data_IF_409326632324
#
_entry.id   IF_409326632324
#
_cell.length_a   1.000
_cell.length_b   1.000
_cell.length_c   1.000
_cell.angle_alpha   90.00
_cell.angle_beta   90.00
_cell.angle_gamma   90.00
#
_symmetry.space_group_name_H-M   'P 1'
#
loop_
_entity.id
_entity.type
_entity.pdbx_description
1 polymer ?
#
# COMPACT_ATOMS: atom_id res chain seq x y z
N UNK A 1 -3.90 19.37 20.37
CA UNK A 1 -2.19 19.36 19.93
C UNK A 1 -2.17 17.96 19.04
N UNK A 2 -2.56 16.77 19.59
CA UNK A 2 -2.52 15.61 18.24
C UNK A 2 -2.90 15.43 17.83
N UNK A 3 -4.31 16.72 16.72
CA UNK A 3 -4.86 16.82 15.62
C UNK A 3 -4.38 17.31 14.59
N UNK A 4 -3.23 18.69 14.80
CA UNK A 4 -2.61 18.95 14.08
C UNK A 4 -1.15 18.21 13.34
N UNK A 5 -0.65 17.37 14.08
CA UNK A 5 0.26 16.04 14.25
C UNK A 5 0.43 15.25 12.40
N UNK A 6 1.20 15.50 12.22
CA UNK A 6 1.06 14.35 10.65
C UNK A 6 1.02 13.23 11.38
N UNK A 7 0.11 12.08 10.40
CA UNK A 7 -0.10 10.55 11.00
C UNK A 7 0.58 9.73 12.20
N UNK A 8 2.18 9.65 10.99
CA UNK A 8 3.24 9.21 11.77
C UNK A 8 3.77 10.13 13.02
N UNK A 9 3.70 11.09 13.18
CA UNK A 9 3.92 11.55 14.21
C UNK A 9 3.32 11.36 15.51
N UNK A 10 1.69 11.47 15.25
CA UNK A 10 0.48 11.01 15.89
C UNK A 10 0.80 9.60 16.56
N UNK A 11 0.89 8.89 15.98
CA UNK A 11 1.38 7.64 16.32
C UNK A 11 2.32 7.23 17.13
N UNK A 12 3.21 7.57 16.99
CA UNK A 12 4.77 7.92 17.96
C UNK A 12 4.58 8.36 18.99
N UNK A 13 3.84 9.57 18.91
CA UNK A 13 3.46 10.01 20.26
C UNK A 13 2.83 9.23 21.33
N UNK A 14 1.30 8.36 20.65
CA UNK A 14 1.19 7.23 21.49
C UNK A 14 1.33 6.39 21.83
N UNK A 15 2.90 5.49 21.34
CA UNK A 15 3.41 4.17 21.63
C UNK A 15 4.54 5.45 22.81
N UNK A 16 4.70 6.69 22.73
CA UNK A 16 5.93 7.02 23.71
C UNK A 16 5.08 7.13 25.04
N UNK A 17 3.92 7.36 24.72
CA UNK A 17 2.84 7.67 26.18
C UNK A 17 2.48 6.49 26.35
N UNK A 18 2.53 5.47 25.91
CA UNK A 18 2.35 4.14 26.62
C UNK A 18 3.58 3.43 27.30
N UNK A 19 4.53 3.67 26.51
CA UNK A 19 5.50 2.88 26.95
C UNK A 19 6.34 3.77 28.11
N UNK A 20 5.71 5.01 28.28
CA UNK A 20 6.02 6.13 29.62
C UNK A 20 5.14 5.73 30.83
N UNK A 21 4.24 5.25 30.30
CA UNK A 21 2.94 4.58 31.43
C UNK A 21 2.97 3.61 31.98
N UNK A 22 3.75 2.36 31.20
CA UNK A 22 4.42 1.27 31.95
C UNK A 22 5.32 1.55 32.82
N UNK A 23 6.30 2.44 32.38
CA UNK A 23 7.68 2.00 33.41
C UNK A 23 7.08 2.89 34.12
N UNK A 24 6.71 3.97 34.62
CA UNK A 24 5.90 4.94 35.69
C UNK A 24 5.23 3.72 36.50
N UNK A 25 4.11 2.71 35.81
CA UNK A 25 3.49 2.13 36.55
C UNK A 25 4.62 0.61 37.20
N UNK A 26 5.97 0.55 36.82
CA UNK A 26 6.35 0.00 37.38
C UNK A 26 7.61 0.25 38.53
N UNK A 27 8.04 1.73 38.20
CA UNK A 27 8.68 2.20 39.36
C UNK A 27 7.69 2.32 40.23
N UNK A 28 6.63 2.88 40.69
CA UNK A 28 5.76 3.58 41.23
C UNK A 28 5.82 2.62 42.65
N UNK A 29 6.21 3.11 43.76
CA UNK A 29 5.87 2.60 45.50
C UNK A 29 4.89 1.65 45.88
N UNK A 30 3.93 1.57 44.82
CA UNK A 30 2.86 0.14 44.85
C UNK A 30 2.69 -0.08 43.38
N UNK A 31 3.88 -1.16 42.95
CA UNK A 31 3.33 -1.47 41.63
C UNK A 31 2.05 -2.05 41.33
N UNK A 32 1.29 -1.01 40.14
CA UNK A 32 0.41 -2.12 40.02
C UNK A 32 1.24 -3.19 38.73
N UNK A 33 1.59 -3.76 38.31
CA UNK A 33 2.49 -4.58 37.27
C UNK A 33 3.72 -5.08 38.28
N UNK A 34 3.75 -6.44 38.75
CA UNK A 34 5.12 -6.70 39.33
C UNK A 34 5.78 -7.61 37.96
N UNK A 35 6.72 -6.99 37.33
CA UNK A 35 7.18 -7.45 35.99
C UNK A 35 8.53 -8.33 36.70
N UNK A 36 9.16 -9.29 36.41
CA UNK A 36 10.56 -9.71 36.47
C UNK A 36 11.26 -8.55 35.65
N UNK A 37 12.88 -8.66 36.67
CA UNK A 37 13.95 -7.70 35.95
C UNK A 37 14.01 -8.02 34.51
N UNK A 38 13.97 -9.12 33.85
CA UNK A 38 13.93 -9.28 32.05
C UNK A 38 12.67 -9.07 31.61
N UNK A 39 11.82 -8.90 32.42
CA UNK A 39 10.32 -8.30 31.76
C UNK A 39 10.40 -6.79 31.01
N UNK A 40 10.80 -6.44 31.73
CA UNK A 40 11.10 -4.73 31.61
C UNK A 40 12.13 -4.65 30.02
N UNK A 41 12.86 -5.47 30.07
CA UNK A 41 13.60 -5.15 28.86
C UNK A 41 12.96 -6.22 27.31
N UNK A 42 12.18 -7.28 27.69
CA UNK A 42 11.12 -7.95 26.52
C UNK A 42 10.03 -6.97 26.33
N UNK A 43 9.34 -5.94 27.03
CA UNK A 43 8.70 -5.20 26.82
C UNK A 43 8.33 -4.27 26.08
N UNK A 44 9.72 -3.65 26.88
CA UNK A 44 10.12 -2.39 25.98
C UNK A 44 11.05 -2.79 24.21
N UNK A 45 11.55 -3.90 24.17
CA UNK A 45 12.00 -4.47 22.91
C UNK A 45 10.14 -4.73 21.99
N UNK A 46 9.46 -5.19 22.69
CA UNK A 46 8.14 -5.56 21.88
C UNK A 46 7.39 -3.90 21.43
N UNK A 47 7.73 -2.92 22.29
CA UNK A 47 7.17 -1.78 22.28
C UNK A 47 8.20 -1.24 21.35
N UNK A 48 9.29 -1.60 20.86
CA UNK A 48 10.44 -1.00 19.67
C UNK A 48 10.13 -1.82 18.54
N UNK A 49 9.61 -3.11 18.34
CA UNK A 49 9.59 -3.47 17.41
C UNK A 49 7.95 -3.33 16.55
N UNK A 50 7.47 -2.98 17.80
CA UNK A 50 5.85 -2.80 17.15
C UNK A 50 5.84 -1.25 15.98
N UNK A 51 6.76 -0.38 17.09
CA UNK A 51 6.95 0.96 16.21
C UNK A 51 7.53 0.95 14.90
N UNK A 52 8.71 -0.12 14.80
CA UNK A 52 9.16 -0.34 13.76
C UNK A 52 8.56 -0.75 12.52
N UNK A 53 7.28 -2.04 12.90
CA UNK A 53 6.27 -2.31 11.71
C UNK A 53 5.71 -1.44 11.44
N UNK A 54 5.27 -0.23 12.45
CA UNK A 54 4.08 0.73 12.08
C UNK A 54 4.27 1.65 11.20
N UNK A 55 6.24 1.82 11.39
CA UNK A 55 7.29 2.69 10.42
C UNK A 55 7.33 2.03 9.23
N UNK A 56 7.34 0.97 9.08
CA UNK A 56 7.14 -0.08 7.65
C UNK A 56 6.07 0.21 7.08
N UNK A 57 4.85 0.25 8.08
CA UNK A 57 3.55 0.65 6.73
C UNK A 57 3.85 1.72 6.67
N UNK A 58 4.17 3.17 7.04
CA UNK A 58 4.52 4.48 7.01
C UNK A 58 5.49 4.31 5.62
N UNK A 59 6.24 4.02 5.48
CA UNK A 59 7.18 3.58 4.45
C UNK A 59 7.28 2.66 3.46
N UNK A 60 6.48 2.28 3.37
CA UNK A 60 5.70 1.62 2.14
C UNK A 60 4.19 2.22 1.55
N UNK A 61 3.91 3.18 2.46
CA UNK A 61 3.07 4.12 1.97
C UNK A 61 4.00 5.42 1.02
N UNK A 62 4.89 5.49 1.31
CA UNK A 62 5.38 6.87 0.99
C UNK A 62 7.10 6.22 -0.16
N UNK A 63 7.07 5.17 -0.23
CA UNK A 63 7.53 4.08 -1.47
C UNK A 63 6.87 4.03 -2.37
N UNK A 64 5.94 4.83 -2.84
CA UNK A 64 5.47 5.05 -3.94
C UNK A 64 5.70 5.06 -5.23
N UNK A 65 5.96 4.48 -6.48
CA UNK A 65 6.84 4.00 -7.58
C UNK A 65 6.40 5.57 -8.34
N UNK A 66 7.64 6.15 -8.65
CA UNK A 66 7.44 7.21 -9.76
C UNK A 66 6.20 7.68 -10.96
N UNK A 67 5.11 8.21 -10.55
CA UNK A 67 4.04 7.78 -11.20
C UNK A 67 4.47 7.81 -12.72
N UNK A 68 5.37 8.49 -13.65
CA UNK A 68 5.66 8.25 -15.24
C UNK A 68 5.82 7.02 -15.04
N UNK A 69 6.09 6.09 -14.16
CA UNK A 69 6.47 4.10 -14.46
C UNK A 69 4.93 3.93 -15.12
N UNK A 70 4.39 4.27 -13.84
CA UNK A 70 2.72 3.31 -14.30
C UNK A 70 2.32 3.75 -15.57
N UNK A 71 1.97 5.46 -15.76
CA UNK A 71 1.35 5.48 -17.04
C UNK A 71 2.22 5.18 -18.34
N UNK A 72 3.94 5.15 -18.51
CA UNK A 72 4.19 4.52 -19.35
C UNK A 72 3.95 3.11 -19.96
N UNK A 73 3.35 2.13 -18.64
CA UNK A 73 3.06 1.25 -18.44
C UNK A 73 1.68 0.54 -19.12
N UNK A 74 0.94 1.53 -18.72
CA UNK A 74 -0.52 1.95 -19.25
C UNK A 74 -0.66 1.99 -20.71
N UNK A 75 0.38 3.09 -20.97
CA UNK A 75 0.32 3.46 -22.22
C UNK A 75 0.56 2.38 -23.15
N UNK A 76 1.60 1.87 -22.84
CA UNK A 76 2.18 0.32 -23.72
C UNK A 76 1.20 -0.17 -23.92
N UNK A 77 0.49 -0.70 -22.91
CA UNK A 77 -0.68 -1.58 -23.05
C UNK A 77 -1.98 -1.37 -24.04
N UNK A 78 -2.40 0.38 -24.19
CA UNK A 78 -3.18 0.66 -24.70
C UNK A 78 -2.98 1.01 -26.43
N UNK A 79 -1.19 1.14 -26.44
CA UNK A 79 -0.78 1.24 -27.59
C UNK A 79 -1.05 -0.13 -28.78
N UNK A 80 -0.53 -1.41 -27.86
CA UNK A 80 -0.38 -3.09 -27.89
C UNK A 80 -1.80 -3.42 -28.65
N UNK A 81 -2.90 -2.61 -27.74
CA UNK A 81 -4.07 -3.27 -27.78
C UNK A 81 -4.71 -2.87 -28.78
N UNK A 82 -4.66 -1.05 -29.15
CA UNK A 82 -5.00 -0.62 -30.37
C UNK A 82 -4.78 -0.90 -31.87
N UNK A 83 -3.53 -1.45 -31.72
CA UNK A 83 -2.60 -1.77 -32.46
C UNK A 83 -2.98 -3.33 -32.76
N UNK A 84 -3.00 -4.33 -32.21
CA UNK A 84 -3.40 -5.76 -32.47
C UNK A 84 -4.50 -5.93 -33.63
N UNK A 85 -5.80 -5.16 -33.81
CA UNK A 85 -6.43 -5.46 -34.33
C UNK A 85 -6.45 -5.04 -36.10
N UNK A 86 -5.66 -4.55 -35.87
CA UNK A 86 -4.73 -3.99 -37.99
C UNK A 86 -3.70 -4.94 -38.05
N UNK A 87 -3.30 -5.76 -37.21
CA UNK A 87 -2.34 -7.07 -37.52
C UNK A 87 -2.88 -8.03 -37.60
N UNK A 88 -4.34 -8.46 -36.79
CA UNK A 88 -4.93 -9.61 -36.74
C UNK A 88 -5.73 -9.31 -38.05
N UNK A 89 -6.46 -8.85 -38.60
CA UNK A 89 -7.03 -8.57 -39.82
C UNK A 89 -6.88 -9.33 -40.59
N UNK A 90 -5.52 -8.83 -41.48
CA UNK A 90 -4.36 -9.89 -42.40
C UNK A 90 -4.32 -10.89 -42.47
N UNK A 91 -4.15 -11.82 -40.83
CA UNK A 91 -4.28 -13.16 -41.24
C UNK A 91 -5.09 -13.74 -40.77
N UNK A 92 -6.35 -13.72 -40.11
CA UNK A 92 -7.69 -14.50 -39.79
C UNK A 92 -8.56 -13.82 -40.02
N UNK A 93 -8.69 -12.76 -40.54
CA UNK A 93 -9.96 -12.46 -41.27
C UNK A 93 -11.30 -12.31 -40.50
N UNK A 94 -12.33 -12.74 -40.50
CA UNK A 94 -13.39 -12.49 -39.28
C UNK A 94 -13.36 -13.30 -37.97
N UNK A 95 -12.11 -14.33 -37.80
CA UNK A 95 -11.95 -14.77 -36.60
C UNK A 95 -10.81 -13.71 -35.85
N UNK A 96 -10.37 -12.76 -36.47
CA UNK A 96 -9.73 -11.80 -35.63
C UNK A 96 -10.46 -10.67 -34.37
N UNK A 97 -11.76 -10.47 -34.71
CA UNK A 97 -12.59 -10.44 -33.94
C UNK A 97 -12.47 -10.70 -32.27
N UNK A 98 -12.55 -12.37 -32.49
CA UNK A 98 -12.85 -12.68 -31.41
C UNK A 98 -11.16 -13.04 -30.45
N UNK A 99 -10.70 -13.13 -31.35
CA UNK A 99 -8.84 -13.12 -30.93
C UNK A 99 -8.58 -12.00 -30.43
N UNK A 100 -9.40 -10.39 -30.75
CA UNK A 100 -8.53 -9.44 -30.61
C UNK A 100 -9.62 -8.80 -29.23
N UNK A 101 -10.94 -9.40 -29.04
CA UNK A 101 -11.47 -9.22 -27.78
C UNK A 101 -10.92 -10.34 -26.90
N UNK A 102 -10.77 -11.37 -27.03
CA UNK A 102 -10.02 -12.41 -25.97
C UNK A 102 -8.74 -11.77 -25.34
N UNK A 103 -8.12 -11.12 -26.32
CA UNK A 103 -6.51 -10.48 -26.34
C UNK A 103 -7.06 -9.43 -25.03
N UNK A 104 -7.58 -8.59 -25.54
CA UNK A 104 -8.26 -6.98 -24.79
C UNK A 104 -8.73 -7.32 -23.46
N UNK A 105 -9.70 -8.06 -22.82
CA UNK A 105 -9.88 -8.59 -21.85
C UNK A 105 -9.19 -9.05 -21.30
N UNK A 106 -7.87 -10.46 -21.63
CA UNK A 106 -6.98 -10.34 -20.68
C UNK A 106 -5.45 -9.40 -19.99
N UNK A 107 -5.88 -8.70 -21.36
CA UNK A 107 -4.33 -7.48 -21.16
C UNK A 107 -5.02 -6.07 -20.31
N UNK A 108 -6.62 -5.95 -20.15
CA UNK A 108 -6.84 -4.94 -19.67
C UNK A 108 -6.94 -5.59 -18.05
N UNK A 109 -7.78 -7.29 -18.09
CA UNK A 109 -7.94 -7.33 -16.45
C UNK A 109 -6.59 -7.78 -15.57
N UNK A 110 -5.16 -7.62 -16.47
CA UNK A 110 -3.89 -8.02 -16.17
C UNK A 110 -3.40 -6.72 -15.21
N UNK A 111 -3.67 -5.35 -16.04
CA UNK A 111 -3.83 -4.22 -15.87
C UNK A 111 -4.53 -3.93 -14.80
N UNK A 112 -5.63 -4.45 -14.59
CA UNK A 112 -6.16 -4.44 -13.47
C UNK A 112 -5.66 -5.13 -12.08
N UNK A 113 -5.37 -6.04 -12.35
CA UNK A 113 -4.81 -6.76 -11.21
C UNK A 113 -3.30 -6.53 -10.67
N UNK A 114 -2.75 -5.58 -11.78
CA UNK A 114 -1.65 -5.03 -11.29
C UNK A 114 -1.40 -3.88 -10.80
N UNK A 115 -2.33 -3.11 -11.06
CA UNK A 115 -2.76 -1.60 -10.22
C UNK A 115 -2.96 -2.36 -8.42
N UNK A 116 -3.90 -3.16 -8.52
CA UNK A 116 -4.47 -3.82 -7.45
C UNK A 116 -3.47 -4.66 -6.65
N UNK A 117 -2.43 -4.79 -6.88
CA UNK A 117 -1.37 -5.46 -6.27
C UNK A 117 -0.09 -4.06 -6.04
N UNK A 118 -0.35 -3.12 -6.94
CA UNK A 118 0.42 -1.77 -6.89
C UNK A 118 0.06 -1.36 -5.37
N UNK A 119 -0.99 -1.07 -4.73
CA UNK A 119 -1.69 -0.30 -3.73
C UNK A 119 -2.35 -1.41 -2.74
N UNK A 120 -2.04 -2.43 -2.08
CA UNK A 120 -2.63 -3.03 -1.37
C UNK A 120 -3.01 -2.34 -0.09
N UNK A 121 -3.24 -0.94 0.29
CA UNK A 121 -4.10 -0.07 1.04
C UNK A 121 -4.89 0.39 0.58
N UNK A 122 -5.61 0.16 -0.85
CA UNK A 122 -6.27 0.59 -1.70
C UNK A 122 -6.50 2.18 -1.51
N UNK A 123 -5.65 2.78 -1.34
CA UNK A 123 -6.19 3.92 -0.88
C UNK A 123 -6.34 5.09 -2.32
N UNK A 124 -6.26 4.56 -3.49
CA UNK A 124 -7.00 5.29 -5.04
C UNK A 124 -8.45 4.38 -5.36
N UNK A 125 -8.85 3.82 -4.04
CA UNK A 125 -10.00 3.30 -4.57
C UNK A 125 -10.14 2.36 -6.25
N UNK A 126 -8.74 1.69 -6.39
CA UNK A 126 -9.03 0.94 -7.54
C UNK A 126 -10.10 0.38 -7.72
N UNK A 127 -11.24 0.32 -8.21
CA UNK A 127 -12.57 -0.82 -8.88
C UNK A 127 -13.72 -0.12 -8.38
N UNK A 128 -13.56 0.95 -8.03
CA UNK A 128 -15.21 2.02 -7.19
C UNK A 128 -15.15 3.38 -8.43
N UNK A 129 -15.38 3.18 -9.70
CA UNK A 129 -16.25 3.73 -10.64
C UNK A 129 -15.05 5.42 -10.54
N UNK A 130 -14.12 6.13 -10.08
CA UNK A 130 -13.12 6.93 -10.61
C UNK A 130 -11.77 6.10 -10.83
N UNK A 131 -11.76 5.67 -12.54
CA UNK A 131 -9.96 5.06 -12.96
C UNK A 131 -9.43 5.84 -12.93
N UNK A 132 -9.58 7.18 -12.92
CA UNK A 132 -8.49 8.12 -13.15
C UNK A 132 -7.52 8.42 -11.96
N UNK A 133 -6.25 8.07 -12.10
CA UNK A 133 -5.05 8.46 -10.72
C UNK A 133 -5.11 10.02 -10.77
N UNK A 134 -6.02 10.09 -9.50
CA UNK A 134 -6.32 12.26 -9.02
C UNK A 134 -4.04 12.11 -8.79
N UNK A 135 -3.98 13.39 -9.42
CA UNK A 135 -2.66 14.07 -9.31
C UNK A 135 -3.24 15.02 -7.79
N UNK A 136 -2.27 14.65 -6.69
CA UNK A 136 -1.98 15.60 -5.58
C UNK A 136 -1.08 16.64 -5.92
#
# INVERSE_FOLDING_TARGET
ILEKLNPKARFNAILTWIASTIMRGCESKEPCIRMPANAHFAALGKLCDLRGACGTIGDMLDARCHIAYVHLIQLLVDFFLVMTPFAALEEMGWFSIGGTFLLSLFFSGLMDLAKMLYDPFNNECFGADDDNIEID
#
